data_IF_852635164246
#
_entry.id   IF_852635164246
#
_cell.length_a   1.000
_cell.length_b   1.000
_cell.length_c   1.000
_cell.angle_alpha   90.00
_cell.angle_beta   90.00
_cell.angle_gamma   90.00
#
_symmetry.space_group_name_H-M   'P 1'
#
loop_
_entity.id
_entity.type
_entity.pdbx_description
1 polymer ?
#
# COMPACT_ATOMS: atom_id res chain seq x y z
N UNK A 1 -21.88 13.96 -20.85
CA UNK A 1 -21.18 13.85 -20.06
C UNK A 1 -20.26 13.58 -19.12
N UNK A 2 -19.40 14.16 -18.88
CA UNK A 2 -18.15 12.86 -18.11
C UNK A 2 -18.42 12.83 -17.43
N UNK A 3 -18.91 11.48 -17.02
CA UNK A 3 -19.37 10.77 -16.00
C UNK A 3 -17.67 10.50 -14.75
N UNK A 4 -17.64 11.39 -13.61
CA UNK A 4 -16.54 10.97 -13.05
C UNK A 4 -16.26 9.28 -13.17
N UNK A 5 -15.04 8.83 -12.90
CA UNK A 5 -14.74 7.78 -13.04
C UNK A 5 -15.02 7.25 -11.09
N UNK A 6 -15.18 5.87 -11.17
CA UNK A 6 -16.28 5.69 -9.76
C UNK A 6 -15.02 5.62 -8.82
N UNK A 7 -14.02 5.22 -9.14
CA UNK A 7 -12.92 5.02 -8.36
C UNK A 7 -11.72 5.52 -8.45
N UNK A 8 -11.44 6.78 -8.73
CA UNK A 8 -10.78 8.19 -8.56
C UNK A 8 -10.52 8.79 -7.52
N UNK A 9 -11.97 8.72 -6.54
CA UNK A 9 -11.86 9.55 -5.32
C UNK A 9 -10.61 8.73 -4.36
N UNK A 10 -10.92 7.09 -4.84
CA UNK A 10 -10.30 6.20 -3.75
C UNK A 10 -9.00 6.03 -4.32
N UNK A 11 -8.59 5.95 -5.73
CA UNK A 11 -7.19 6.24 -6.23
C UNK A 11 -6.46 7.36 -5.56
N UNK A 12 -6.99 8.71 -5.94
CA UNK A 12 -6.45 9.97 -5.16
C UNK A 12 -5.72 9.84 -3.87
N UNK A 13 -6.87 8.76 -2.77
CA UNK A 13 -6.90 8.97 -1.32
C UNK A 13 -5.96 7.58 -1.01
N UNK A 14 -5.40 6.89 -2.44
CA UNK A 14 -4.34 6.08 -2.50
C UNK A 14 -2.89 6.73 -2.64
N UNK A 15 -2.97 7.64 -3.61
CA UNK A 15 -1.73 8.47 -3.49
C UNK A 15 -1.16 9.40 -2.83
N UNK A 16 -2.30 9.81 -2.13
CA UNK A 16 -2.22 10.73 -0.66
C UNK A 16 -1.45 10.24 -0.02
N UNK A 17 -2.04 8.52 0.61
CA UNK A 17 -1.51 8.12 1.59
C UNK A 17 -0.07 7.56 1.63
N UNK A 18 -0.16 6.61 -0.01
CA UNK A 18 1.76 6.65 -0.66
C UNK A 18 2.19 7.81 0.04
N UNK A 19 2.22 9.20 -0.70
CA UNK A 19 3.41 10.17 -0.57
C UNK A 19 3.48 10.37 0.89
N UNK A 20 2.40 10.16 1.99
CA UNK A 20 2.33 10.76 3.25
C UNK A 20 3.59 9.61 3.82
N UNK A 21 3.42 8.48 3.38
CA UNK A 21 4.17 7.18 3.83
C UNK A 21 5.22 7.01 3.01
N UNK A 22 5.92 7.49 2.30
CA UNK A 22 7.07 7.28 1.22
C UNK A 22 7.07 6.58 0.85
N UNK A 23 6.09 6.09 -0.04
CA UNK A 23 5.60 5.29 -0.88
C UNK A 23 5.11 3.34 -0.44
N UNK A 24 5.19 3.60 0.94
CA UNK A 24 5.48 1.79 1.54
C UNK A 24 3.84 1.65 1.15
N UNK A 25 3.33 0.49 0.88
CA UNK A 25 2.43 -0.04 0.83
C UNK A 25 1.68 -0.50 1.73
N UNK A 26 2.90 -0.94 2.51
CA UNK A 26 2.27 -1.69 3.97
C UNK A 26 1.69 -1.13 4.37
N UNK A 27 2.04 0.55 4.75
CA UNK A 27 0.85 1.85 5.44
C UNK A 27 -0.14 1.90 4.95
N UNK A 28 -0.31 1.51 3.48
CA UNK A 28 -2.27 1.92 2.87
C UNK A 28 -2.28 0.74 2.58
N UNK A 29 -2.68 -0.39 3.40
CA UNK A 29 -3.52 -1.51 3.02
C UNK A 29 -4.75 -1.63 2.95
N UNK A 30 -5.46 -0.89 3.99
CA UNK A 30 -6.88 -0.29 3.92
C UNK A 30 -7.17 -0.06 2.58
N UNK A 31 -6.12 1.17 2.27
CA UNK A 31 -6.60 1.85 0.95
C UNK A 31 -6.84 1.64 -0.29
N UNK A 32 -5.71 0.12 -0.26
CA UNK A 32 -5.87 -0.55 -1.61
C UNK A 32 -6.79 -1.54 -1.27
N UNK A 33 -7.68 -1.98 -0.33
CA UNK A 33 -8.36 -3.14 -0.31
C UNK A 33 -9.90 -2.34 -0.21
N UNK A 34 -10.06 -1.05 -0.04
CA UNK A 34 -10.85 0.31 -0.62
C UNK A 34 -10.63 0.34 -1.91
N UNK A 35 -9.56 0.20 -2.84
CA UNK A 35 -9.93 0.21 -4.03
C UNK A 35 -9.96 -0.83 -5.38
N UNK A 36 -9.62 -1.85 -4.44
CA UNK A 36 -9.97 -3.37 -4.91
C UNK A 36 -11.28 -3.52 -5.05
N UNK A 37 -11.97 -3.20 -3.82
CA UNK A 37 -13.63 -3.44 -3.58
C UNK A 37 -14.26 -2.43 -4.64
N UNK A 38 -13.62 -0.90 -4.80
CA UNK A 38 -14.12 -0.63 -5.88
C UNK A 38 -14.01 -1.08 -7.39
N UNK A 39 -13.19 -1.61 -7.71
CA UNK A 39 -12.58 -2.21 -9.06
C UNK A 39 -13.48 -3.84 -8.95
N UNK A 40 -13.72 -4.34 -8.20
CA UNK A 40 -15.08 -5.51 -8.45
C UNK A 40 -16.55 -5.02 -8.65
N UNK A 41 -17.03 -4.08 -8.02
CA UNK A 41 -18.53 -3.32 -8.50
C UNK A 41 -18.01 -2.23 -9.79
N UNK A 42 -16.89 -1.71 -10.10
CA UNK A 42 -17.12 -1.01 -11.15
C UNK A 42 -15.65 -1.42 -12.34
N UNK A 43 -15.95 -2.11 -12.68
CA UNK A 43 -14.33 -2.85 -13.66
C UNK A 43 -14.12 -2.26 -15.03
N UNK A 44 -15.22 -1.26 -15.25
CA UNK A 44 -15.36 0.08 -16.69
C UNK A 44 -14.48 1.25 -16.07
N UNK A 45 -13.93 1.27 -14.62
CA UNK A 45 -12.93 2.34 -14.27
C UNK A 45 -11.39 2.09 -15.07
N UNK A 46 -10.77 3.37 -15.73
CA UNK A 46 -9.75 3.18 -16.10
C UNK A 46 -8.46 3.49 -14.84
N UNK A 47 -8.92 3.61 -13.76
CA UNK A 47 -8.09 3.70 -12.33
C UNK A 47 -8.09 1.78 -12.48
N UNK A 48 -8.56 1.09 -12.90
CA UNK A 48 -8.58 -0.46 -12.32
C UNK A 48 -7.59 -1.18 -13.36
N UNK A 49 -7.46 -0.88 -14.03
CA UNK A 49 -6.27 -1.56 -15.06
C UNK A 49 -5.22 -2.24 -14.28
N UNK A 50 -4.80 -1.76 -13.19
CA UNK A 50 -3.28 -2.29 -12.42
C UNK A 50 -4.05 -2.78 -11.30
N UNK A 51 -5.01 -3.31 -10.92
CA UNK A 51 -5.93 -3.83 -9.84
C UNK A 51 -6.17 -5.50 -9.96
N UNK A 52 -5.71 -6.30 -9.60
CA UNK A 52 -5.87 -7.86 -9.50
C UNK A 52 -7.12 -7.96 -8.18
N UNK A 53 -9.05 -8.40 -9.07
CA UNK A 53 -9.58 -8.25 -7.79
C UNK A 53 -9.77 -9.88 -7.89
N UNK A 54 -9.16 -10.29 -7.96
CA UNK A 54 -9.28 -11.99 -7.88
C UNK A 54 -8.68 -12.40 -6.61
N UNK A 55 -8.35 -11.43 -5.95
CA UNK A 55 -7.52 -11.83 -4.77
C UNK A 55 -7.46 -10.72 -3.86
N UNK A 56 -7.50 -11.06 -2.48
CA UNK A 56 -7.21 -10.14 -1.84
C UNK A 56 -5.98 -9.16 -1.61
N UNK A 57 -5.83 -7.70 -1.45
CA UNK A 57 -4.39 -7.38 -1.09
C UNK A 57 -3.51 -7.94 -0.21
N UNK A 58 -2.25 -8.28 -0.87
CA UNK A 58 -1.49 -9.14 -0.19
C UNK A 58 -0.14 -7.91 -0.15
N UNK A 59 0.61 -7.51 0.63
CA UNK A 59 1.98 -7.23 1.00
C UNK A 59 2.98 -7.47 0.91
N UNK A 60 3.42 -7.96 -0.61
CA UNK A 60 4.90 -8.84 -0.97
C UNK A 60 5.56 -7.71 -0.72
N UNK A 61 5.40 -6.44 -0.98
CA UNK A 61 6.79 -5.41 -1.23
C UNK A 61 7.79 -5.50 -0.04
N UNK A 62 9.16 -5.05 -0.06
CA UNK A 62 10.16 -5.36 1.31
C UNK A 62 9.41 -3.57 1.57
N UNK A 63 9.52 -3.63 2.77
CA UNK A 63 9.25 -2.25 3.64
C UNK A 63 10.93 -2.35 4.28
N UNK A 64 11.66 -1.51 3.58
CA UNK A 64 13.07 -1.28 3.87
C UNK A 64 13.24 -0.91 5.04
N UNK A 65 11.95 0.47 5.53
CA UNK A 65 12.02 1.04 6.70
C UNK A 65 11.98 0.02 7.82
N UNK A 66 11.21 -1.12 7.96
CA UNK A 66 11.01 -1.68 8.85
C UNK A 66 12.40 -2.92 8.64
N UNK A 67 12.76 -3.11 7.66
CA UNK A 67 14.15 -4.01 7.82
C UNK A 67 14.97 -3.49 8.55
N UNK A 68 14.89 -1.93 7.93
CA UNK A 68 16.36 -1.17 8.36
C UNK A 68 16.41 -0.66 10.11
N UNK A 69 14.89 -0.97 10.55
CA UNK A 69 14.86 -0.87 12.05
C UNK A 69 15.06 -2.10 12.64
N UNK A 70 14.56 -3.12 12.08
CA UNK A 70 15.28 -4.57 12.80
C UNK A 70 16.85 -4.88 12.58
N UNK A 71 17.41 -4.46 11.99
CA UNK A 71 18.75 -4.92 11.41
C UNK A 71 19.33 -3.21 12.45
N UNK A 72 19.21 -2.30 12.59
CA UNK A 72 19.73 -1.58 14.18
C UNK A 72 19.30 -2.00 15.10
N UNK A 73 18.13 -2.50 15.48
CA UNK A 73 17.69 -3.56 16.60
C UNK A 73 18.90 -4.53 16.97
N UNK A 74 19.06 -4.84 15.94
CA UNK A 74 19.64 -6.45 15.97
C UNK A 74 20.99 -5.98 16.37
N UNK A 75 21.72 -4.95 15.57
CA UNK A 75 22.86 -4.09 16.20
C UNK A 75 22.90 -3.78 17.96
N UNK A 76 21.60 -2.75 17.96
CA UNK A 76 21.82 -2.60 19.35
C UNK A 76 22.17 -3.67 20.64
N UNK A 77 21.54 -4.87 20.35
CA UNK A 77 21.20 -6.08 21.08
C UNK A 77 22.34 -6.70 20.85
N UNK A 78 23.13 -6.66 19.72
CA UNK A 78 24.64 -7.19 19.36
C UNK A 78 25.20 -6.48 20.39
N UNK A 79 25.42 -5.30 20.58
CA UNK A 79 26.46 -4.49 21.36
C UNK A 79 26.29 -4.87 22.87
N UNK A 80 24.80 -4.44 23.66
CA UNK A 80 24.60 -5.28 25.06
C UNK A 80 25.48 -6.49 24.93
N UNK A 81 25.32 -7.34 24.15
CA UNK A 81 26.06 -8.70 24.68
C UNK A 81 27.27 -8.71 24.47
N UNK A 82 27.80 -8.21 24.11
CA UNK A 82 29.27 -8.48 24.11
C UNK A 82 30.21 -7.33 25.19
N UNK A 83 29.51 -6.21 25.65
CA UNK A 83 30.13 -5.98 27.18
C UNK A 83 29.04 -6.59 28.15
#
# INVERSE_FOLDING_TARGET
>A
MSTTDPCKQIACKLQTCLKDNVFQPSRCQDVLEQLRKCCIKHSDSTVCDGINTLKPYQHNTVDYVSVIFALLKNVEFYTLLVT
#
